data_IF_961536981286
#
_entry.id   IF_961536981286
#
_cell.length_a   1.000
_cell.length_b   1.000
_cell.length_c   1.000
_cell.angle_alpha   90.00
_cell.angle_beta   90.00
_cell.angle_gamma   90.00
#
_symmetry.space_group_name_H-M   'P 1'
#
loop_
_entity.id
_entity.type
_entity.pdbx_description
1 polymer ?
#
# COMPACT_ATOMS: atom_id res chain seq x y z
N UNK A 1 -42.43 29.66 26.90
CA UNK A 1 -42.57 28.71 25.54
C UNK A 1 -43.03 29.93 24.87
N UNK A 2 -42.06 30.74 23.94
CA UNK A 2 -41.95 29.55 22.75
C UNK A 2 -40.80 28.78 22.19
N UNK A 3 -40.36 27.84 21.93
CA UNK A 3 -40.09 27.28 20.57
C UNK A 3 -38.90 27.52 20.06
N UNK A 4 -38.08 26.78 20.27
CA UNK A 4 -36.82 26.58 19.70
C UNK A 4 -37.22 25.86 18.17
N UNK A 5 -36.46 26.61 17.20
CA UNK A 5 -37.03 26.25 15.44
C UNK A 5 -34.88 25.63 16.04
N UNK A 6 -34.94 24.18 15.24
CA UNK A 6 -33.58 23.67 15.68
C UNK A 6 -32.88 24.17 14.47
N UNK A 7 -31.46 24.35 14.41
CA UNK A 7 -30.77 25.07 13.00
C UNK A 7 -30.75 23.77 12.27
N UNK A 8 -30.70 23.94 10.73
CA UNK A 8 -30.63 23.37 9.72
C UNK A 8 -29.01 22.79 9.31
N UNK A 9 -29.22 21.14 9.61
CA UNK A 9 -28.44 20.70 9.28
C UNK A 9 -27.00 20.59 9.06
N UNK A 10 -26.32 19.36 10.06
CA UNK A 10 -24.96 18.87 9.48
C UNK A 10 -24.75 18.47 8.25
N UNK A 11 -24.00 18.75 7.53
CA UNK A 11 -22.89 19.60 6.74
C UNK A 11 -22.82 18.08 6.66
N UNK A 12 -23.65 17.17 5.41
CA UNK A 12 -23.68 15.55 5.25
C UNK A 12 -21.61 15.67 4.48
N UNK A 13 -20.82 15.26 6.02
CA UNK A 13 -19.65 14.42 5.60
C UNK A 13 -19.61 13.87 4.36
N UNK A 14 -19.04 13.65 3.71
CA UNK A 14 -18.80 12.52 2.32
C UNK A 14 -18.74 11.12 3.13
N UNK A 15 -19.48 10.69 2.84
CA UNK A 15 -19.14 9.21 3.20
C UNK A 15 -18.19 8.70 1.99
N UNK A 16 -16.82 8.76 3.17
CA UNK A 16 -15.68 7.92 2.44
C UNK A 16 -16.14 6.50 2.18
N UNK A 17 -16.11 6.20 0.59
CA UNK A 17 -16.60 5.50 0.02
C UNK A 17 -15.12 4.48 0.16
N UNK A 18 -15.12 3.70 0.71
CA UNK A 18 -14.40 2.58 1.00
C UNK A 18 -14.08 1.85 -0.17
N UNK A 19 -12.70 2.37 -0.30
CA UNK A 19 -12.12 1.98 -1.49
C UNK A 19 -11.66 0.54 -1.77
N UNK A 20 -12.86 0.11 -2.80
CA UNK A 20 -12.22 -1.57 -2.81
C UNK A 20 -12.00 -1.95 -3.64
N UNK A 21 -10.27 -2.75 -3.10
CA UNK A 21 -9.01 -2.98 -4.19
C UNK A 21 -9.34 -4.36 -4.21
N UNK A 22 -9.04 -4.92 -5.36
CA UNK A 22 -8.84 -6.51 -5.68
C UNK A 22 -7.64 -6.90 -4.92
N UNK A 23 -8.02 -8.13 -4.25
CA UNK A 23 -6.52 -8.58 -3.26
C UNK A 23 -7.08 -10.29 -3.40
N UNK A 24 -6.07 -11.12 -2.88
CA UNK A 24 -6.41 -12.30 -2.99
C UNK A 24 -5.58 -13.65 -3.95
N UNK A 25 -5.47 -14.96 -3.90
CA UNK A 25 -4.45 -15.72 -4.58
C UNK A 25 -5.36 -16.05 -6.06
N UNK A 26 -4.60 -15.89 -6.65
CA UNK A 26 -4.57 -16.22 -8.37
C UNK A 26 -5.14 -17.54 -8.41
N UNK A 27 -5.85 -18.19 -9.49
CA UNK A 27 -6.58 -19.48 -9.22
C UNK A 27 -5.53 -20.36 -9.89
N UNK A 28 -5.36 -21.19 -8.87
CA UNK A 28 -4.25 -22.65 -9.32
C UNK A 28 -3.32 -21.73 -9.21
N UNK A 29 -3.04 -21.43 -8.12
CA UNK A 29 -1.55 -20.25 -7.69
C UNK A 29 -1.61 -19.74 -6.52
N UNK A 30 0.01 -19.70 -5.85
CA UNK A 30 0.51 -19.71 -4.54
C UNK A 30 1.56 -18.60 -4.24
N UNK A 31 1.35 -17.75 -3.63
CA UNK A 31 2.44 -17.35 -3.47
C UNK A 31 3.47 -17.65 -2.53
N UNK A 32 4.60 -17.34 -3.53
CA UNK A 32 6.17 -18.31 -2.56
C UNK A 32 7.21 -17.54 -2.39
N UNK A 33 8.06 -17.45 -1.29
CA UNK A 33 8.70 -16.95 -0.90
C UNK A 33 10.35 -17.14 -1.41
N UNK A 34 11.19 -16.84 -2.05
CA UNK A 34 12.60 -17.64 -1.82
C UNK A 34 13.52 -16.40 -1.32
N UNK A 35 14.40 -17.15 -0.23
CA UNK A 35 16.06 -15.85 0.45
C UNK A 35 16.77 -15.68 0.00
N UNK A 36 17.32 -14.97 -0.02
CA UNK A 36 18.52 -14.25 -0.53
C UNK A 36 19.56 -15.23 0.28
N UNK A 37 20.38 -14.99 -0.92
CA UNK A 37 21.90 -15.83 -0.50
C UNK A 37 22.88 -15.20 0.17
N UNK A 38 22.92 -13.95 -0.14
CA UNK A 38 24.08 -12.99 0.68
C UNK A 38 23.23 -12.46 1.72
N UNK A 39 22.03 -11.94 1.60
CA UNK A 39 21.02 -11.25 2.33
C UNK A 39 19.82 -12.30 2.67
N UNK A 40 19.57 -12.77 3.85
CA UNK A 40 18.96 -14.00 3.89
C UNK A 40 17.76 -13.43 4.72
N UNK A 41 17.70 -11.70 5.18
CA UNK A 41 16.58 -11.42 5.14
C UNK A 41 15.28 -10.69 4.37
N UNK A 42 16.26 -11.29 3.08
CA UNK A 42 15.53 -10.92 2.03
C UNK A 42 14.93 -11.90 1.35
N UNK A 43 13.12 -11.62 1.00
CA UNK A 43 12.80 -12.74 0.45
C UNK A 43 11.86 -12.05 -0.48
N UNK A 44 12.11 -13.06 -1.50
CA UNK A 44 11.82 -12.30 -3.14
C UNK A 44 10.76 -13.39 -3.50
N UNK A 45 9.47 -12.33 -3.18
CA UNK A 45 8.34 -13.25 -4.02
C UNK A 45 8.59 -13.60 -5.53
N UNK A 46 7.41 -14.76 -5.08
CA UNK A 46 7.39 -15.54 -6.76
C UNK A 46 5.84 -15.88 -6.78
N UNK A 47 5.66 -16.64 -7.75
CA UNK A 47 4.07 -17.18 -7.98
C UNK A 47 4.59 -19.21 -8.34
N UNK A 48 3.56 -19.50 -7.31
CA UNK A 48 4.11 -20.99 -8.14
C UNK A 48 2.10 -21.32 -8.58
N UNK A 49 2.35 -22.08 -10.12
CA UNK A 49 1.22 -22.34 -10.44
C UNK A 49 0.93 -24.03 -10.36
N UNK A 50 -0.01 -24.59 -10.05
CA UNK A 50 -0.01 -25.84 -10.05
C UNK A 50 -0.97 -26.57 -11.40
N UNK A 51 -0.18 -27.27 -11.81
CA UNK A 51 -0.66 -27.98 -12.57
C UNK A 51 -1.88 -29.54 -12.68
N UNK A 52 -2.55 -30.09 -13.97
CA UNK A 52 -3.54 -31.12 -13.68
C UNK A 52 -2.18 -31.97 -13.53
N UNK A 53 -3.11 -32.90 -12.41
CA UNK A 53 -2.18 -33.64 -11.58
C UNK A 53 -1.73 -34.78 -12.36
N UNK A 54 -2.66 -35.18 -13.46
CA UNK A 54 -2.69 -36.52 -14.57
C UNK A 54 -1.41 -36.08 -15.42
N UNK A 55 -0.25 -34.96 -15.21
CA UNK A 55 0.06 -34.14 -16.16
C UNK A 55 1.40 -34.87 -15.45
N UNK A 56 1.65 -35.41 -14.27
CA UNK A 56 2.68 -35.56 -13.00
C UNK A 56 3.92 -34.86 -12.99
N UNK A 57 3.74 -33.55 -13.44
CA UNK A 57 4.69 -32.42 -13.03
C UNK A 57 4.64 -31.56 -12.16
N UNK A 58 5.87 -31.16 -11.31
CA UNK A 58 5.85 -30.07 -10.24
C UNK A 58 5.35 -28.89 -10.93
N UNK A 59 5.15 -28.03 -10.03
CA UNK A 59 4.24 -27.02 -9.81
C UNK A 59 5.31 -25.86 -10.93
N UNK A 60 4.71 -25.11 -11.84
CA UNK A 60 5.56 -24.14 -12.67
C UNK A 60 5.71 -22.30 -11.81
N UNK A 61 7.13 -22.07 -11.25
CA UNK A 61 7.07 -21.00 -10.59
C UNK A 61 7.54 -20.14 -11.83
N UNK A 62 6.94 -19.11 -11.58
CA UNK A 62 6.84 -17.67 -12.53
C UNK A 62 7.35 -16.53 -11.49
N UNK A 63 7.62 -15.25 -12.46
CA UNK A 63 7.93 -14.10 -11.19
C UNK A 63 6.45 -13.53 -11.10
N UNK A 64 6.54 -12.78 -10.12
CA UNK A 64 5.45 -12.47 -9.24
C UNK A 64 5.35 -10.73 -9.12
N UNK A 65 4.71 -10.20 -9.71
CA UNK A 65 4.46 -8.27 -9.48
C UNK A 65 3.40 -8.12 -8.58
N UNK A 66 2.67 -8.64 -8.23
CA UNK A 66 1.32 -8.50 -7.88
C UNK A 66 1.63 -7.83 -6.23
N UNK A 67 2.92 -8.50 -5.67
CA UNK A 67 3.04 -7.79 -4.61
C UNK A 67 2.37 -8.37 -3.04
N UNK A 68 2.31 -7.78 -2.02
CA UNK A 68 1.19 -8.10 -0.85
C UNK A 68 -0.22 -8.77 -1.14
N UNK A 69 -0.97 -7.59 -1.89
CA UNK A 69 -2.21 -7.56 -2.54
C UNK A 69 -2.71 -8.97 -2.93
N UNK A 70 -1.94 -10.15 -3.21
CA UNK A 70 -2.36 -11.72 -3.59
C UNK A 70 -1.81 -12.56 -2.10
N UNK A 71 -0.95 -12.06 -1.28
CA UNK A 71 -0.36 -13.05 -0.44
C UNK A 71 -1.71 -12.66 0.63
N UNK A 72 -2.62 -14.33 0.94
CA UNK A 72 -3.49 -14.75 1.96
C UNK A 72 -3.33 -14.39 3.25
N UNK A 73 -1.65 -13.70 3.26
CA UNK A 73 -0.75 -13.63 4.93
C UNK A 73 -1.35 -12.51 5.43
N UNK A 74 -1.20 -11.44 4.45
CA UNK A 74 -0.93 -10.22 5.03
C UNK A 74 -2.04 -9.60 4.31
N UNK A 75 -2.94 -8.55 5.43
CA UNK A 75 -3.72 -8.21 5.48
C UNK A 75 -3.66 -6.66 5.04
N UNK A 76 -4.38 -6.11 3.41
CA UNK A 76 -4.63 -5.06 3.01
C UNK A 76 -5.03 -3.66 3.58
N UNK A 77 -4.70 -2.87 4.30
CA UNK A 77 -4.75 -1.72 4.46
C UNK A 77 -4.36 -0.46 3.77
N UNK A 78 -5.03 -0.07 2.63
CA UNK A 78 -4.39 1.10 1.72
C UNK A 78 -4.69 2.25 2.14
N UNK A 79 -5.09 2.65 3.63
CA UNK A 79 -5.08 3.82 4.32
C UNK A 79 -3.71 4.00 5.31
N UNK A 80 -3.26 2.56 5.50
CA UNK A 80 -1.68 2.67 6.09
C UNK A 80 -0.80 2.60 5.32
N UNK A 81 -0.63 1.87 4.14
CA UNK A 81 -0.03 1.93 2.77
C UNK A 81 1.04 0.41 2.89
N UNK A 82 1.88 -0.11 2.19
CA UNK A 82 2.34 -1.64 2.62
C UNK A 82 3.60 -1.12 3.37
N UNK A 83 4.12 -2.45 4.08
CA UNK A 83 5.02 -2.37 4.75
C UNK A 83 6.80 -2.28 4.17
N UNK A 84 7.27 -1.34 4.70
CA UNK A 84 8.60 -0.63 4.29
C UNK A 84 9.96 -1.52 4.24
N UNK A 85 9.73 -2.89 3.92
CA UNK A 85 10.40 -3.76 3.74
C UNK A 85 11.62 -3.68 3.80
N UNK A 86 11.91 -2.67 2.33
CA UNK A 86 13.36 -2.35 1.62
C UNK A 86 13.91 -1.22 2.86
N UNK A 87 13.35 -0.38 4.08
CA UNK A 87 14.04 0.78 4.65
C UNK A 87 15.18 0.06 5.79
N UNK A 88 15.32 -1.23 6.22
CA UNK A 88 16.29 -1.30 7.08
C UNK A 88 17.51 -1.46 6.35
N UNK A 89 17.83 -2.04 5.18
CA UNK A 89 19.07 -2.49 4.49
C UNK A 89 19.11 -0.83 3.95
N UNK A 90 18.70 -0.47 3.23
CA UNK A 90 18.84 1.36 2.91
C UNK A 90 19.48 1.86 4.18
N UNK A 91 19.12 1.80 5.00
CA UNK A 91 19.67 3.03 6.20
C UNK A 91 21.01 2.38 6.59
N UNK A 92 21.02 1.20 6.68
CA UNK A 92 22.41 -0.33 6.55
C UNK A 92 23.31 0.47 5.82
N UNK A 93 23.40 0.88 4.78
CA UNK A 93 24.11 1.18 3.84
C UNK A 93 25.10 2.29 4.15
N UNK A 94 24.40 3.29 4.72
CA UNK A 94 25.26 4.44 5.90
C UNK A 94 25.50 5.94 4.48
N UNK A 95 24.69 5.51 3.65
CA UNK A 95 24.45 6.70 2.39
C UNK A 95 23.48 7.45 2.28
N UNK A 96 22.59 8.12 3.42
CA UNK A 96 21.37 7.99 3.74
C UNK A 96 21.42 9.16 4.60
N UNK A 97 20.45 10.50 4.65
CA UNK A 97 20.04 10.96 6.30
C UNK A 97 18.83 11.62 6.23
N UNK A 98 18.11 11.41 7.02
CA UNK A 98 16.62 12.14 6.95
C UNK A 98 16.26 13.08 6.64
N UNK A 99 15.52 13.87 6.19
CA UNK A 99 14.93 15.20 5.81
C UNK A 99 13.08 15.21 6.16
N UNK A 100 12.89 16.29 6.10
CA UNK A 100 11.58 16.89 6.49
C UNK A 100 10.44 16.49 5.55
N UNK A 101 10.93 16.37 4.44
CA UNK A 101 10.43 16.24 3.27
C UNK A 101 9.96 18.13 2.91
N UNK A 102 9.24 17.87 1.11
CA UNK A 102 8.65 19.25 0.51
C UNK A 102 7.24 19.07 0.93
N UNK A 103 6.35 20.18 1.33
CA UNK A 103 5.54 20.70 1.75
C UNK A 103 4.65 20.67 0.38
N UNK A 104 3.79 19.68 0.05
CA UNK A 104 2.75 20.09 -0.60
C UNK A 104 2.18 21.19 -0.81
N UNK A 105 2.03 21.42 -1.97
CA UNK A 105 1.02 22.80 -2.22
C UNK A 105 -0.43 22.83 -3.11
N UNK A 106 -1.30 23.33 -3.17
CA UNK A 106 -2.36 23.04 -3.80
C UNK A 106 -2.44 23.05 -5.41
N UNK A 107 -0.89 24.30 -5.80
CA UNK A 107 -0.75 23.28 -7.68
C UNK A 107 -0.49 22.23 -7.49
N UNK A 108 0.01 21.52 -6.47
CA UNK A 108 0.35 19.99 -7.02
C UNK A 108 -0.48 19.20 -7.18
N UNK A 109 -1.73 19.64 -6.89
CA UNK A 109 -2.77 18.79 -7.09
C UNK A 109 -3.91 19.63 -8.15
N UNK A 110 -3.53 20.72 -8.98
CA UNK A 110 -4.08 21.13 -9.92
C UNK A 110 -5.49 22.35 -9.19
N UNK A 111 -5.36 22.74 -7.93
CA UNK A 111 -6.30 23.25 -7.26
C UNK A 111 -5.37 24.90 -6.96
N UNK A 112 -6.55 25.77 -7.10
CA UNK A 112 -6.33 27.01 -6.76
C UNK A 112 -5.95 27.33 -5.31
N UNK A 113 -5.37 28.71 -5.02
CA UNK A 113 -5.20 28.65 -3.62
C UNK A 113 -6.27 28.27 -2.54
N UNK A 114 -6.50 28.63 -1.74
CA UNK A 114 -7.82 27.84 -0.99
C UNK A 114 -8.87 26.89 -1.02
N UNK A 115 -8.46 26.59 -2.65
CA UNK A 115 -9.42 25.49 -2.78
C UNK A 115 -9.23 24.33 -2.11
N UNK A 116 -10.83 23.40 -1.79
CA UNK A 116 -10.27 22.03 -0.93
C UNK A 116 -10.05 21.33 -2.42
N UNK A 117 -9.05 20.23 -1.28
CA UNK A 117 -9.48 19.07 -2.91
C UNK A 117 -10.67 18.07 -2.19
N UNK A 118 -10.97 17.35 -2.88
CA UNK A 118 -11.97 16.32 -3.08
C UNK A 118 -11.88 14.82 -2.50
N UNK A 119 -10.33 14.87 -2.81
CA UNK A 119 -9.33 13.58 -2.35
C UNK A 119 -8.59 13.41 -1.33
N UNK A 120 -8.84 13.11 -0.48
CA UNK A 120 -8.12 12.32 0.61
C UNK A 120 -7.20 12.64 0.52
N UNK A 121 -6.02 13.18 1.15
CA UNK A 121 -4.53 13.14 1.49
C UNK A 121 -4.39 11.62 2.62
N UNK A 122 -3.16 10.68 1.93
CA UNK A 122 -2.52 9.95 2.15
C UNK A 122 -1.82 10.52 3.78
N UNK A 123 -2.23 9.32 4.89
CA UNK A 123 -1.65 9.92 6.14
C UNK A 123 -0.25 9.58 5.82
N UNK A 124 0.87 10.45 6.10
CA UNK A 124 2.30 10.29 5.25
C UNK A 124 3.01 10.42 6.86
N UNK A 125 2.29 10.52 7.92
CA UNK A 125 3.14 10.96 9.39
C UNK A 125 4.11 9.64 10.12
N UNK A 126 3.83 8.69 9.24
CA UNK A 126 4.61 7.09 9.97
C UNK A 126 5.78 7.49 8.93
N UNK A 127 5.72 7.88 8.04
CA UNK A 127 6.80 8.12 7.05
C UNK A 127 8.46 9.51 7.05
N UNK A 128 9.02 8.93 7.43
CA UNK A 128 10.52 10.14 6.75
C UNK A 128 10.89 9.89 5.78
N UNK A 129 11.17 11.11 4.87
CA UNK A 129 11.86 11.10 3.79
C UNK A 129 13.60 11.12 4.66
N UNK A 130 13.49 10.44 3.20
CA UNK A 130 15.08 10.58 3.14
C UNK A 130 15.92 10.97 1.61
N UNK A 131 17.05 11.87 1.70
CA UNK A 131 17.87 11.98 0.84
C UNK A 131 19.45 11.76 0.87
N UNK A 132 20.32 11.35 -0.35
CA UNK A 132 21.69 10.76 0.18
C UNK A 132 22.83 12.20 0.12
#
# INVERSE_FOLDING_TARGET
>A
MPDSAPFPSAKLMPKVEELRVTTGPFPASRKVHTGGRQHPEISVAMREIDLEASAGEPPVRVYDTSGPYSDPAIEIDINRGLPELRKAWILARGDVEFYDGREVKPEDNGLRRGEASAVSLFDRGRRQVLRA
#
